data_IF_521035662565
#
_entry.id   IF_521035662565
#
_cell.length_a   1.000
_cell.length_b   1.000
_cell.length_c   1.000
_cell.angle_alpha   90.00
_cell.angle_beta   90.00
_cell.angle_gamma   90.00
#
_symmetry.space_group_name_H-M   'P 1'
#
loop_
_entity.id
_entity.type
_entity.pdbx_description
1 polymer ?
#
# COMPACT_ATOMS: atom_id res chain seq x y z
N UNK A 1 -2.58 49.15 4.73
CA UNK A 1 -2.35 47.50 4.18
C UNK A 1 -2.02 46.43 4.79
N UNK A 2 -2.34 45.68 5.63
CA UNK A 2 -1.62 44.95 6.57
C UNK A 2 -1.73 43.03 5.35
N UNK A 3 -0.92 42.48 5.44
CA UNK A 3 -1.52 41.26 4.54
C UNK A 3 -0.93 40.46 5.74
N UNK A 4 -2.63 39.55 5.64
CA UNK A 4 -2.04 38.24 6.94
C UNK A 4 -1.93 37.23 6.24
N UNK A 5 -0.82 36.77 6.50
CA UNK A 5 0.16 35.53 6.04
C UNK A 5 -0.84 34.15 6.72
N UNK A 6 -1.60 33.34 5.93
CA UNK A 6 -2.70 32.30 6.63
C UNK A 6 -1.81 30.95 6.43
N UNK A 7 -0.50 30.63 7.18
CA UNK A 7 -0.19 29.91 7.41
C UNK A 7 -1.08 28.47 7.50
N UNK A 8 -1.79 27.63 6.37
CA UNK A 8 -2.55 26.86 6.24
C UNK A 8 -1.45 25.73 7.02
N UNK A 9 -1.69 25.65 8.07
CA UNK A 9 -0.96 23.87 8.48
C UNK A 9 -1.86 23.04 8.04
N UNK A 10 -1.84 22.23 6.98
CA UNK A 10 -2.26 21.17 6.16
C UNK A 10 -2.00 19.89 7.32
N UNK A 11 -2.98 19.56 8.12
CA UNK A 11 -1.98 18.13 8.70
C UNK A 11 -1.85 17.50 7.80
N UNK A 12 -0.20 16.57 7.95
CA UNK A 12 0.47 15.68 7.28
C UNK A 12 -0.21 14.50 7.05
N UNK A 13 -2.09 14.42 7.17
CA UNK A 13 -2.17 13.53 6.63
C UNK A 13 -2.18 13.12 5.06
N UNK A 14 -1.65 12.34 4.78
CA UNK A 14 -1.50 11.31 3.83
C UNK A 14 -1.31 12.67 2.52
N UNK A 15 -0.29 12.93 1.91
CA UNK A 15 0.63 13.81 0.64
C UNK A 15 1.10 12.78 0.14
N UNK A 16 0.67 12.59 -0.80
CA UNK A 16 0.97 11.63 -1.95
C UNK A 16 2.15 12.42 -3.22
N UNK A 17 3.29 11.77 -3.87
CA UNK A 17 3.71 12.42 -4.97
C UNK A 17 2.42 12.90 -5.87
N UNK A 18 2.86 13.91 -6.91
CA UNK A 18 2.37 14.23 -8.14
C UNK A 18 1.59 13.51 -8.88
N UNK A 19 0.56 13.08 -9.05
CA UNK A 19 0.53 11.89 -10.01
C UNK A 19 0.17 10.57 -9.52
N UNK A 20 0.54 10.45 -8.11
CA UNK A 20 -0.32 9.36 -6.97
C UNK A 20 -1.56 9.92 -6.17
N UNK A 21 -2.73 8.70 -6.24
CA UNK A 21 -3.19 8.70 -5.55
C UNK A 21 -3.19 7.80 -4.37
N UNK A 22 -3.86 7.92 -2.68
CA UNK A 22 -3.34 7.11 -2.04
C UNK A 22 -4.90 7.24 -1.02
N UNK A 23 -5.26 5.63 -0.86
CA UNK A 23 -6.03 5.03 0.13
C UNK A 23 -5.83 4.56 1.49
N UNK A 24 -6.42 4.67 2.44
CA UNK A 24 -5.98 4.46 3.96
C UNK A 24 -7.21 3.42 3.93
N UNK A 25 -7.04 1.79 3.77
CA UNK A 25 -7.50 1.18 4.74
C UNK A 25 -7.78 1.26 6.38
N UNK A 26 -8.46 2.09 7.14
CA UNK A 26 -8.76 2.00 8.11
C UNK A 26 -8.89 0.75 9.16
N UNK A 27 -8.72 0.84 10.24
CA UNK A 27 -8.82 -0.25 10.64
C UNK A 27 -10.00 0.22 11.87
N UNK A 28 -11.28 -0.77 11.65
CA UNK A 28 -12.38 -0.45 12.34
C UNK A 28 -12.49 -0.54 13.93
N UNK A 29 -11.08 -0.97 14.41
CA UNK A 29 -11.02 -1.70 15.85
C UNK A 29 -9.60 -0.71 16.14
N UNK A 30 -10.27 0.41 17.03
CA UNK A 30 -9.47 1.45 17.67
C UNK A 30 -8.52 0.73 18.59
N UNK A 31 -8.05 -0.91 18.85
CA UNK A 31 -7.14 -1.12 19.42
C UNK A 31 -6.27 -1.72 18.70
N UNK A 32 -6.09 -1.57 17.55
CA UNK A 32 -5.31 -2.09 16.34
C UNK A 32 -4.17 -1.41 16.82
N UNK A 33 -3.07 -1.89 16.76
CA UNK A 33 -1.51 -1.39 17.00
C UNK A 33 -1.49 -0.27 16.01
N UNK A 34 -1.66 -0.89 14.48
CA UNK A 34 -1.77 -0.40 12.95
C UNK A 34 -2.51 0.73 13.11
N UNK A 35 -3.29 1.01 14.33
CA UNK A 35 -4.25 2.65 13.98
C UNK A 35 -3.54 3.84 13.70
N UNK A 36 -2.35 3.87 13.45
CA UNK A 36 -1.47 4.83 13.41
C UNK A 36 -1.93 6.01 12.19
N UNK A 37 -1.89 7.05 12.76
CA UNK A 37 -2.26 7.95 11.27
C UNK A 37 -1.60 8.66 10.66
N UNK A 38 -0.35 8.60 10.63
CA UNK A 38 1.25 8.61 10.22
C UNK A 38 1.24 7.80 8.47
N UNK A 39 1.08 7.96 7.43
CA UNK A 39 1.58 7.63 6.06
C UNK A 39 2.49 8.53 5.84
N UNK A 40 3.80 8.06 5.31
CA UNK A 40 5.05 8.72 4.12
C UNK A 40 4.61 8.45 3.17
N UNK A 41 5.20 8.96 2.55
CA UNK A 41 4.89 8.71 0.54
C UNK A 41 5.82 9.17 -0.38
N UNK A 42 7.16 9.99 0.65
CA UNK A 42 7.96 10.77 -0.75
C UNK A 42 8.58 9.38 -1.77
N UNK A 43 9.05 11.00 -2.97
CA UNK A 43 9.98 10.65 -4.12
C UNK A 43 11.33 10.20 -3.54
N UNK A 44 12.61 9.32 -3.69
CA UNK A 44 13.72 8.81 -3.52
C UNK A 44 14.20 8.64 -5.01
N UNK A 45 15.32 8.50 -4.72
CA UNK A 45 16.22 8.65 -6.09
C UNK A 45 15.77 7.19 -7.13
N UNK A 46 15.87 6.12 -6.96
CA UNK A 46 14.88 5.03 -7.34
C UNK A 46 14.16 4.85 -7.12
N UNK A 47 12.86 5.64 -6.58
CA UNK A 47 11.14 5.12 -7.09
C UNK A 47 10.59 5.77 -5.69
N UNK A 48 10.25 5.05 -4.51
CA UNK A 48 9.80 5.68 -3.41
C UNK A 48 10.30 5.18 -2.24
N UNK A 49 9.86 5.73 -1.17
CA UNK A 49 9.41 5.68 0.40
C UNK A 49 7.86 5.06 0.82
N UNK A 50 7.86 4.19 1.38
CA UNK A 50 6.86 4.01 1.83
C UNK A 50 6.67 3.59 3.50
N UNK A 51 6.26 4.91 4.37
CA UNK A 51 6.34 4.24 5.88
C UNK A 51 4.95 4.34 6.19
N UNK A 52 3.94 3.63 6.53
CA UNK A 52 2.93 3.56 7.28
C UNK A 52 2.47 2.39 8.16
N UNK A 53 1.77 3.55 9.34
CA UNK A 53 1.16 2.46 10.00
C UNK A 53 -0.05 1.30 9.82
N UNK A 54 -1.45 1.78 9.20
CA UNK A 54 -2.37 1.16 8.65
C UNK A 54 -2.05 0.62 7.19
N UNK A 55 -2.58 -0.29 6.90
CA UNK A 55 -2.58 -0.88 5.61
C UNK A 55 -2.82 0.50 4.18
N UNK A 56 -2.23 0.54 3.26
CA UNK A 56 -2.46 1.76 2.00
C UNK A 56 -2.30 1.18 1.00
N UNK A 57 -3.18 1.27 -0.08
CA UNK A 57 -3.23 1.63 -1.17
C UNK A 57 -2.62 2.77 -1.82
N UNK A 58 -1.64 2.50 -3.11
CA UNK A 58 -0.85 3.14 -3.50
C UNK A 58 -1.23 2.90 -5.14
N UNK A 59 -1.86 4.16 -5.92
CA UNK A 59 -1.79 4.00 -7.14
C UNK A 59 -1.64 5.44 -8.21
N UNK A 60 -1.25 5.69 -9.61
CA UNK A 60 -1.16 6.90 -10.60
C UNK A 60 -2.42 6.64 -11.34
N UNK A 61 -3.36 7.04 -11.59
CA UNK A 61 -4.83 6.61 -12.76
C UNK A 61 -4.37 6.85 -13.68
N UNK A 62 -2.93 7.58 -14.48
CA UNK A 62 -2.53 7.46 -15.70
C UNK A 62 -1.97 6.03 -15.83
N UNK A 63 -1.62 5.31 -15.07
CA UNK A 63 -1.04 3.38 -15.04
C UNK A 63 -2.34 2.93 -15.40
N UNK A 64 -2.55 2.62 -16.54
CA UNK A 64 -2.98 1.64 -17.39
C UNK A 64 -2.70 0.95 -18.01
N UNK A 65 -3.38 -0.13 -17.88
CA UNK A 65 -2.79 -1.58 -18.93
C UNK A 65 -4.18 -2.62 -19.20
N UNK A 66 -4.26 -3.08 -20.77
CA UNK A 66 -5.52 -3.44 -21.27
C UNK A 66 -4.79 -4.97 -21.96
N UNK A 67 -5.53 -5.80 -22.07
CA UNK A 67 -4.83 -7.11 -22.86
C UNK A 67 -4.12 -8.04 -21.77
N UNK A 68 -3.48 -9.05 -22.45
CA UNK A 68 -2.10 -9.45 -21.59
C UNK A 68 -0.87 -8.66 -21.61
N UNK A 69 -0.69 -8.81 -19.87
CA UNK A 69 0.37 -8.25 -19.25
C UNK A 69 1.38 -8.83 -18.55
N UNK A 70 2.33 -7.89 -18.14
CA UNK A 70 3.47 -8.49 -17.19
C UNK A 70 3.30 -7.52 -16.23
N UNK A 71 3.60 -7.77 -15.09
CA UNK A 71 4.06 -6.72 -13.98
C UNK A 71 5.11 -6.89 -13.58
N UNK A 72 5.95 -6.13 -12.52
CA UNK A 72 7.01 -6.30 -11.80
C UNK A 72 7.48 -5.33 -11.37
N UNK A 73 7.91 -5.54 -9.70
CA UNK A 73 8.19 -4.34 -8.90
C UNK A 73 9.02 -5.30 -8.08
N UNK A 74 9.67 -3.89 -7.49
CA UNK A 74 11.24 -4.57 -6.72
C UNK A 74 11.05 -3.42 -5.30
N UNK A 75 11.07 -4.16 -4.20
CA UNK A 75 10.43 -3.78 -2.86
C UNK A 75 11.54 -4.16 -2.24
N UNK A 76 11.86 -3.37 -1.12
CA UNK A 76 12.54 -3.87 -0.26
C UNK A 76 12.22 -3.04 1.44
N UNK A 77 11.70 -4.30 2.01
CA UNK A 77 11.49 -4.02 3.49
C UNK A 77 12.83 -3.68 4.91
N UNK A 78 12.28 -2.68 4.61
CA UNK A 78 13.60 -1.70 5.40
C UNK A 78 13.67 -1.69 7.45
N UNK A 79 12.21 -2.11 7.49
CA UNK A 79 12.14 -2.10 8.99
C UNK A 79 10.60 -3.13 9.20
N UNK A 80 11.48 -4.75 9.91
CA UNK A 80 10.17 -5.64 10.17
C UNK A 80 9.69 -5.37 11.13
N UNK A 81 7.84 -5.95 10.71
CA UNK A 81 7.54 -5.39 12.14
C UNK A 81 7.58 -6.54 13.06
N UNK A 82 6.64 -6.58 13.98
CA UNK A 82 6.75 -7.85 14.62
C UNK A 82 5.97 -8.97 15.00
N UNK A 83 5.04 -8.64 13.23
CA UNK A 83 3.89 -9.56 12.94
C UNK A 83 4.22 -9.89 11.48
N UNK A 84 3.86 -10.21 10.52
CA UNK A 84 3.87 -10.61 8.79
C UNK A 84 3.09 -9.42 8.27
N UNK A 85 3.87 -8.54 7.87
CA UNK A 85 3.14 -7.29 7.16
C UNK A 85 3.21 -7.86 5.24
N UNK A 86 2.28 -7.62 4.65
CA UNK A 86 2.39 -7.73 3.40
C UNK A 86 2.46 -6.67 2.19
N UNK A 87 3.00 -6.62 1.01
CA UNK A 87 3.80 -5.68 0.23
C UNK A 87 3.82 -6.33 -1.13
N UNK A 88 3.25 -5.27 -2.18
CA UNK A 88 3.58 -5.83 -3.46
C UNK A 88 2.87 -4.63 -4.22
N UNK A 89 2.09 -5.69 -5.34
CA UNK A 89 1.62 -4.88 -6.41
C UNK A 89 -0.01 -5.12 -6.39
N UNK A 90 -0.53 -4.01 -6.68
CA UNK A 90 -2.06 -3.82 -7.23
C UNK A 90 -2.18 -3.70 -8.66
N UNK A 91 -3.02 -4.14 -8.85
CA UNK A 91 -3.59 -4.56 -10.89
C UNK A 91 -5.12 -4.73 -11.08
N UNK A 92 -5.54 -4.42 -11.97
CA UNK A 92 -6.53 -4.39 -12.47
C UNK A 92 -7.65 -3.44 -11.85
N UNK A 93 -7.24 -2.10 -11.22
CA UNK A 93 -7.95 -1.00 -10.17
C UNK A 93 -9.29 -0.60 -10.89
N UNK A 94 -10.28 -0.49 -10.63
CA UNK A 94 -11.82 0.06 -10.50
C UNK A 94 -12.21 0.42 -9.39
N UNK A 95 -12.54 1.81 -9.75
CA UNK A 95 -13.21 2.71 -8.54
C UNK A 95 -12.67 2.91 -7.04
N UNK A 96 -10.83 2.99 -6.96
CA UNK A 96 -9.96 2.68 -6.06
C UNK A 96 -10.16 3.52 -4.84
N UNK A 97 -10.77 4.91 -5.40
CA UNK A 97 -11.10 6.06 -4.63
C UNK A 97 -12.31 5.83 -3.70
N UNK A 98 -13.30 4.92 -4.22
CA UNK A 98 -15.25 4.98 -3.72
C UNK A 98 -14.96 3.35 -3.18
N UNK A 99 -15.70 3.66 -2.61
CA UNK A 99 -16.48 1.96 -1.42
C UNK A 99 -16.50 0.58 -2.04
N UNK A 100 -16.99 0.96 -3.71
CA UNK A 100 -16.66 -0.29 -4.32
C UNK A 100 -15.73 -0.50 -5.33
N UNK A 101 -14.10 -0.31 -4.18
CA UNK A 101 -13.14 -0.25 -5.33
C UNK A 101 -13.05 -1.95 -5.14
N UNK A 102 -12.52 -2.19 -6.63
CA UNK A 102 -12.12 -3.48 -7.44
C UNK A 102 -10.42 -3.95 -7.64
N UNK A 103 -9.60 -4.18 -7.06
CA UNK A 103 -8.55 -4.96 -7.75
C UNK A 103 -7.62 -5.80 -6.99
N UNK A 104 -7.30 -6.50 -8.17
CA UNK A 104 -6.23 -7.51 -7.58
C UNK A 104 -5.02 -7.58 -7.07
N UNK A 105 -4.67 -8.06 -5.86
CA UNK A 105 -3.23 -7.91 -5.04
C UNK A 105 -2.18 -8.92 -5.26
N UNK A 106 -1.03 -9.01 -5.45
CA UNK A 106 0.26 -9.56 -5.37
C UNK A 106 0.85 -9.61 -4.31
N UNK A 107 1.16 -9.67 -3.34
CA UNK A 107 2.06 -9.41 -2.37
C UNK A 107 3.14 -10.63 -1.70
N UNK A 108 3.81 -10.13 -1.33
CA UNK A 108 5.15 -10.76 -0.60
C UNK A 108 5.05 -10.53 1.03
N UNK A 109 5.43 -11.29 1.64
CA UNK A 109 5.82 -11.09 3.48
C UNK A 109 7.14 -11.54 3.94
N UNK A 110 7.39 -11.26 5.08
CA UNK A 110 8.67 -11.10 5.33
C UNK A 110 8.98 -12.71 5.95
N UNK A 111 7.94 -13.63 5.86
CA UNK A 111 7.58 -14.80 6.16
C UNK A 111 7.81 -15.69 5.25
N UNK A 112 8.48 -15.17 4.18
CA UNK A 112 8.73 -16.21 2.71
C UNK A 112 7.44 -16.64 2.46
N UNK A 113 6.42 -16.04 2.61
CA UNK A 113 4.83 -16.05 2.21
C UNK A 113 5.04 -14.97 0.67
N UNK A 114 3.50 -15.95 0.22
CA UNK A 114 2.70 -14.62 -1.01
C UNK A 114 1.40 -15.28 -0.89
N UNK A 115 0.49 -14.52 -1.44
CA UNK A 115 -0.81 -14.36 -1.65
C UNK A 115 -1.24 -13.86 -2.67
N UNK A 116 -2.42 -14.32 -3.48
CA UNK A 116 -3.03 -13.19 -4.67
C UNK A 116 -4.21 -13.38 -4.18
N UNK A 117 -5.06 -11.97 -3.77
CA UNK A 117 -6.53 -11.64 -3.59
C UNK A 117 -7.15 -10.73 -4.31
N UNK A 118 -8.56 -10.71 -4.48
CA UNK A 118 -8.94 -9.66 -5.09
C UNK A 118 -10.09 -8.76 -3.92
N UNK A 119 -9.75 -7.16 -4.07
CA UNK A 119 -10.83 -6.51 -3.26
C UNK A 119 -11.94 -6.42 -3.69
N UNK A 120 -13.04 -6.50 -3.55
CA UNK A 120 -14.45 -6.41 -3.62
C UNK A 120 -15.62 -5.38 -2.82
N UNK A 121 -15.32 -4.05 -3.08
CA UNK A 121 -15.51 -2.92 -2.32
C UNK A 121 -14.99 -2.93 -0.84
N UNK A 122 -15.07 -2.55 0.20
CA UNK A 122 -14.40 -2.13 1.20
C UNK A 122 -14.42 -3.43 2.66
N UNK A 123 -15.32 -4.21 2.46
CA UNK A 123 -15.58 -5.37 3.83
C UNK A 123 -14.71 -6.55 2.92
N UNK A 124 -15.47 -7.04 1.53
CA UNK A 124 -15.18 -8.30 1.02
C UNK A 124 -13.49 -8.36 0.09
N UNK A 125 -13.28 -9.28 0.32
CA UNK A 125 -12.03 -9.93 -0.22
C UNK A 125 -12.20 -11.40 -0.57
N UNK A 126 -11.86 -11.64 -1.79
CA UNK A 126 -11.70 -13.59 -2.05
C UNK A 126 -10.51 -13.88 -2.69
N UNK A 127 -10.21 -14.97 -2.08
CA UNK A 127 -9.33 -15.61 -2.51
C UNK A 127 -8.76 -16.01 -3.50
N UNK A 128 -7.60 -15.80 -4.27
CA UNK A 128 -7.38 -16.20 -5.84
C UNK A 128 -5.83 -17.28 -5.86
N UNK A 129 -5.35 -16.62 -4.84
CA UNK A 129 -4.22 -17.66 -4.15
C UNK A 129 -3.93 -17.36 -2.61
N UNK A 130 -4.55 -18.34 -1.92
CA UNK A 130 -4.31 -18.22 -0.50
C UNK A 130 -2.91 -18.18 0.06
N UNK A 131 -2.86 -17.44 1.30
CA UNK A 131 -1.42 -17.47 1.80
C UNK A 131 -0.35 -18.72 1.81
N UNK A 132 0.61 -18.67 0.81
CA UNK A 132 1.38 -19.68 0.55
C UNK A 132 2.76 -19.88 0.61
N UNK A 133 3.69 -20.72 1.42
CA UNK A 133 5.47 -20.45 1.43
C UNK A 133 5.88 -20.59 0.02
N UNK A 134 6.77 -19.68 -0.52
CA UNK A 134 7.40 -20.41 -1.46
C UNK A 134 8.87 -19.63 -1.32
N UNK A 135 9.64 -20.88 -1.79
CA UNK A 135 11.22 -20.61 -2.08
C UNK A 135 11.98 -18.84 -2.33
N UNK A 136 11.21 -18.48 -3.19
CA UNK A 136 11.51 -17.29 -4.51
C UNK A 136 10.95 -15.62 -3.27
N UNK A 137 10.46 -16.30 -2.32
CA UNK A 137 10.29 -15.28 -1.20
C UNK A 137 11.25 -14.75 -0.45
N UNK A 138 11.60 -14.39 -0.52
CA UNK A 138 13.27 -13.49 0.50
C UNK A 138 12.79 -13.06 1.99
N UNK A 139 13.43 -13.64 2.70
CA UNK A 139 13.02 -13.54 4.41
C UNK A 139 14.05 -12.18 4.72
N UNK A 140 13.56 -11.60 5.62
CA UNK A 140 14.93 -10.56 5.62
C UNK A 140 15.57 -11.04 6.74
N UNK A 141 16.97 -10.66 6.69
CA UNK A 141 17.96 -11.37 7.20
C UNK A 141 17.97 -11.10 9.08
N UNK A 142 19.46 -11.13 9.94
CA UNK A 142 19.04 -10.86 11.19
C UNK A 142 19.29 -9.13 11.02
N UNK A 143 19.69 -8.26 10.30
CA UNK A 143 19.57 -6.80 9.88
C UNK A 143 18.41 -6.61 9.74
N UNK A 144 17.61 -6.74 9.06
CA UNK A 144 16.29 -6.48 7.92
C UNK A 144 16.55 -7.08 6.69
#
# INVERSE_FOLDING_TARGET
MTVFALLMVVPLAAQAPAGWDMRLDNSTNAADPDDVPEVTFPEVSDGFRVDTGPAVTLWDPDNTATGAYTLKGTFTLHEPSGHANYYGLVYGGGGLDGPRQNYLYFLVAQNGTFLVKHRAGDETTHDVQPRTEHAAVAMPGENG
#
